data_IF_267596709190
#
_entry.id   IF_267596709190
#
_cell.length_a   1.000
_cell.length_b   1.000
_cell.length_c   1.000
_cell.angle_alpha   90.00
_cell.angle_beta   90.00
_cell.angle_gamma   90.00
#
_symmetry.space_group_name_H-M   'P 1'
#
loop_
_entity.id
_entity.type
_entity.pdbx_description
1 polymer ?
#
# COMPACT_ATOMS: atom_id res chain seq x y z
N UNK A 1 23.40 -15.27 -12.98
CA UNK A 1 21.99 -15.57 -12.34
C UNK A 1 21.62 -14.75 -12.24
N UNK A 2 20.26 -14.33 -12.46
CA UNK A 2 19.41 -13.57 -12.28
C UNK A 2 18.89 -13.36 -10.55
N UNK A 3 19.47 -12.36 -10.26
CA UNK A 3 18.56 -13.04 -8.94
C UNK A 3 16.84 -12.26 -8.81
N UNK A 4 16.34 -13.09 -7.81
CA UNK A 4 15.33 -12.84 -8.62
C UNK A 4 14.94 -11.48 -7.33
N UNK A 5 13.57 -11.02 -7.67
CA UNK A 5 13.17 -9.83 -7.26
C UNK A 5 12.35 -10.23 -5.97
N UNK A 6 12.74 -9.90 -4.67
CA UNK A 6 11.76 -9.76 -3.30
C UNK A 6 10.13 -9.46 -3.33
N UNK A 7 9.48 -10.75 -2.77
CA UNK A 7 8.65 -10.59 -2.64
C UNK A 7 7.97 -10.39 -1.11
N UNK A 8 7.93 -9.33 -0.50
CA UNK A 8 7.43 -8.93 0.47
C UNK A 8 6.23 -8.60 1.07
N UNK A 9 5.53 -8.49 2.20
CA UNK A 9 3.87 -7.83 2.40
C UNK A 9 4.39 -6.83 3.64
N UNK A 10 3.70 -6.01 3.73
CA UNK A 10 4.13 -5.14 4.58
C UNK A 10 2.55 -4.29 5.19
N UNK A 11 2.68 -4.06 6.55
CA UNK A 11 1.63 -3.42 7.01
C UNK A 11 1.90 -2.02 7.36
N UNK A 12 0.69 -1.40 7.28
CA UNK A 12 1.27 0.06 7.40
C UNK A 12 0.05 0.65 7.86
N UNK A 13 0.17 1.97 8.60
CA UNK A 13 -0.94 2.59 9.29
C UNK A 13 -0.60 3.97 9.35
N UNK A 14 -1.24 4.71 8.67
CA UNK A 14 -1.14 5.86 8.15
C UNK A 14 -1.91 7.19 9.11
N UNK A 15 -1.29 8.07 9.71
CA UNK A 15 -2.10 8.96 10.94
C UNK A 15 -1.83 10.31 10.05
N UNK A 16 -3.12 11.19 10.61
CA UNK A 16 -3.29 12.22 10.56
C UNK A 16 -5.01 12.57 9.62
N UNK A 17 -5.22 13.49 8.58
CA UNK A 17 -5.85 13.19 7.49
C UNK A 17 -6.02 12.57 6.57
N UNK A 18 -5.87 11.36 6.95
CA UNK A 18 -5.40 10.59 5.45
C UNK A 18 -7.20 9.79 5.34
N UNK A 19 -7.98 9.82 5.94
CA UNK A 19 -9.10 8.98 5.82
C UNK A 19 -10.06 10.29 4.78
N UNK A 20 -10.87 9.21 4.16
CA UNK A 20 -11.27 9.59 2.98
C UNK A 20 -11.55 8.49 1.46
N UNK A 21 -12.14 9.01 0.63
CA UNK A 21 -12.75 8.18 -0.25
C UNK A 21 -11.09 8.00 -1.37
N UNK A 22 -11.15 9.47 -1.35
CA UNK A 22 -10.11 10.04 -2.13
C UNK A 22 -8.38 9.46 -2.04
N UNK A 23 -8.38 8.95 -0.58
CA UNK A 23 -7.07 8.55 -0.52
C UNK A 23 -6.86 6.82 -0.53
N UNK A 24 -8.41 6.16 -0.10
CA UNK A 24 -8.46 4.54 -0.47
C UNK A 24 -8.44 4.69 -2.16
N UNK A 25 -8.95 5.69 -2.67
CA UNK A 25 -9.08 5.26 -4.36
C UNK A 25 -7.62 5.48 -4.87
N UNK A 26 -7.03 6.40 -4.54
CA UNK A 26 -5.75 6.69 -4.75
C UNK A 26 -4.40 5.46 -4.53
N UNK A 27 -5.13 4.71 -3.46
CA UNK A 27 -4.21 4.19 -3.13
C UNK A 27 -4.10 2.41 -3.79
N UNK A 28 -5.57 2.29 -4.03
CA UNK A 28 -5.79 1.02 -4.64
C UNK A 28 -5.43 1.09 -6.51
N UNK A 29 -5.44 2.39 -6.75
CA UNK A 29 -5.05 2.39 -8.13
C UNK A 29 -3.57 2.42 -8.33
N UNK A 30 -2.85 2.97 -7.23
CA UNK A 30 -1.32 3.07 -7.62
C UNK A 30 -0.94 1.72 -7.15
N UNK A 31 -1.78 0.73 -6.23
CA UNK A 31 -1.08 -0.56 -6.27
C UNK A 31 -1.36 -1.24 -7.59
N UNK A 32 -2.72 -1.19 -7.98
CA UNK A 32 -2.75 -1.75 -9.49
C UNK A 32 -1.91 -1.03 -10.34
N UNK A 33 -1.59 -0.40 -10.19
CA UNK A 33 -0.36 0.35 -11.42
C UNK A 33 0.70 -0.64 -11.32
N UNK A 34 1.08 -0.47 -9.58
CA UNK A 34 2.58 -1.54 -10.08
C UNK A 34 2.57 -3.04 -9.19
N UNK A 35 1.53 -3.71 -9.97
CA UNK A 35 1.08 -5.24 -9.27
C UNK A 35 0.79 -5.35 -7.83
N UNK A 36 0.68 -4.65 -7.14
CA UNK A 36 0.86 -5.04 -5.89
C UNK A 36 -0.82 -5.73 -5.32
N UNK A 37 -0.82 -6.42 -4.79
CA UNK A 37 -2.00 -6.99 -4.05
C UNK A 37 -1.70 -6.58 -2.58
N UNK A 38 -3.62 -6.47 -2.12
CA UNK A 38 -3.80 -6.21 -0.63
C UNK A 38 -4.75 -5.58 -0.45
N UNK A 39 -4.77 -4.49 0.67
CA UNK A 39 -6.35 -4.37 1.26
C UNK A 39 -6.04 -3.03 1.70
N UNK A 40 -6.66 -2.17 1.53
CA UNK A 40 -6.62 -0.91 2.87
C UNK A 40 -8.01 -0.44 3.02
N UNK A 41 -8.25 -0.33 4.57
CA UNK A 41 -9.21 -0.03 5.00
C UNK A 41 -9.58 1.41 6.10
N UNK A 42 -10.51 1.97 6.27
CA UNK A 42 -10.09 2.91 7.55
C UNK A 42 -10.37 3.05 8.78
N UNK A 43 -9.73 3.41 9.57
CA UNK A 43 -10.07 2.63 11.22
C UNK A 43 -10.78 3.86 11.89
N UNK A 44 -11.07 3.11 13.13
CA UNK A 44 -12.35 4.06 14.12
C UNK A 44 -11.31 5.03 14.96
N UNK A 45 -10.15 4.99 14.61
CA UNK A 45 -9.31 5.75 15.42
C UNK A 45 -8.67 7.27 14.35
N UNK A 46 -9.55 7.19 13.63
CA UNK A 46 -8.91 8.54 12.24
C UNK A 46 -8.04 7.85 11.33
N UNK A 47 -7.79 6.62 11.67
CA UNK A 47 -6.17 6.07 10.77
C UNK A 47 -6.68 5.33 9.56
N UNK A 48 -6.01 5.29 8.83
CA UNK A 48 -6.18 4.53 7.49
C UNK A 48 -4.87 3.18 7.82
N UNK A 49 -5.42 2.33 7.82
CA UNK A 49 -4.86 0.65 7.58
C UNK A 49 -4.48 -0.03 6.41
N UNK A 50 -3.21 -0.58 5.66
CA UNK A 50 -3.14 -0.68 4.53
C UNK A 50 -2.23 -2.29 4.66
N UNK A 51 -2.10 -3.44 3.74
CA UNK A 51 -1.24 -3.95 4.21
C UNK A 51 -1.32 -4.24 2.42
N UNK A 52 -0.32 -4.25 2.14
CA UNK A 52 0.60 -4.59 0.30
C UNK A 52 1.14 -5.55 0.14
N UNK A 53 0.80 -6.33 -0.73
CA UNK A 53 2.20 -7.76 -0.91
C UNK A 53 2.66 -7.85 -2.32
N UNK A 54 4.24 -7.58 -2.81
CA UNK A 54 4.58 -7.34 -4.00
C UNK A 54 6.16 -7.26 -3.81
N UNK A 55 6.34 -6.97 -5.48
CA UNK A 55 7.93 -6.16 -5.20
C UNK A 55 8.48 -5.28 -4.06
N UNK A 56 9.53 -5.54 -3.65
CA UNK A 56 10.25 -4.57 -2.64
C UNK A 56 10.08 -3.19 -3.24
N UNK A 57 10.70 -3.26 -4.33
CA UNK A 57 10.88 -1.53 -5.19
C UNK A 57 9.44 -1.31 -5.54
N UNK A 58 8.70 -2.34 -5.44
CA UNK A 58 7.21 -1.55 -6.29
C UNK A 58 6.55 -0.90 -5.27
N UNK A 59 6.76 -1.46 -4.13
CA UNK A 59 6.46 -1.15 -2.47
C UNK A 59 6.77 0.08 -2.20
N UNK A 60 8.37 0.09 -2.52
CA UNK A 60 8.67 1.35 -2.36
C UNK A 60 8.26 2.48 -2.93
N UNK A 61 8.36 2.51 -3.93
CA UNK A 61 8.10 3.43 -5.20
C UNK A 61 6.43 3.80 -4.39
N UNK A 62 5.28 2.82 -4.40
CA UNK A 62 4.16 3.16 -3.99
C UNK A 62 3.95 4.13 -2.74
N UNK A 63 5.04 4.35 -1.95
CA UNK A 63 4.73 4.82 -0.02
C UNK A 63 5.95 6.06 -0.69
N UNK A 64 6.64 6.46 -1.42
CA UNK A 64 7.38 7.59 -1.89
C UNK A 64 6.61 8.75 -1.98
#
# INVERSE_FOLDING_TARGET
>A
MEKMEDIVRKHIVFYGRVQGVGFRYRSHYAAEQFGLTGWVRNRYDGTVEMEIQGKRMCIDALLC
#
